data_IF_462180834858
#
_entry.id   IF_462180834858
#
_cell.length_a   1.000
_cell.length_b   1.000
_cell.length_c   1.000
_cell.angle_alpha   90.00
_cell.angle_beta   90.00
_cell.angle_gamma   90.00
#
_symmetry.space_group_name_H-M   'P 1'
#
loop_
_entity.id
_entity.type
_entity.pdbx_description
1 polymer ?
#
# COMPACT_ATOMS: atom_id res chain seq x y z
N UNK A 1 0.67 -1.86 12.30
CA UNK A 1 1.20 -1.03 12.74
C UNK A 1 1.04 0.13 12.78
N UNK A 2 0.61 0.79 13.51
CA UNK A 2 0.54 2.36 13.44
C UNK A 2 1.74 3.26 12.77
N UNK A 3 1.75 3.82 11.50
CA UNK A 3 3.14 4.71 11.32
C UNK A 3 3.75 5.01 12.37
N UNK A 4 3.00 5.35 13.59
CA UNK A 4 4.35 5.57 14.62
C UNK A 4 4.99 5.28 15.53
N UNK A 5 4.91 3.34 15.23
CA UNK A 5 5.39 2.79 15.66
C UNK A 5 6.97 2.30 15.53
N UNK A 6 7.85 2.16 16.46
CA UNK A 6 8.99 2.05 16.31
C UNK A 6 9.46 0.27 16.00
N UNK A 7 10.16 -0.12 15.24
CA UNK A 7 10.78 -1.47 15.38
C UNK A 7 11.97 -1.68 15.58
N UNK A 8 12.20 -1.90 16.91
CA UNK A 8 13.42 -2.05 17.42
C UNK A 8 14.41 -2.72 16.43
N UNK A 9 14.41 -3.50 15.92
CA UNK A 9 15.28 -4.25 14.97
C UNK A 9 15.99 -3.15 13.69
N UNK A 10 14.86 -2.58 13.42
CA UNK A 10 15.13 -1.28 12.24
C UNK A 10 15.81 -0.25 12.82
N UNK A 11 15.55 0.05 13.97
CA UNK A 11 15.79 1.34 15.31
C UNK A 11 17.67 1.13 15.15
N UNK A 12 18.11 0.00 15.06
CA UNK A 12 19.57 -0.18 15.25
C UNK A 12 20.09 -0.67 13.98
N UNK A 13 19.69 -0.97 12.61
CA UNK A 13 19.78 -1.28 11.62
C UNK A 13 20.58 -0.46 11.24
N UNK A 14 22.25 -0.25 11.38
CA UNK A 14 23.07 0.38 10.36
C UNK A 14 23.05 -0.45 8.89
N UNK A 15 21.96 0.79 8.25
CA UNK A 15 21.87 1.00 6.58
C UNK A 15 23.40 1.27 6.46
N UNK A 16 23.58 0.19 5.34
CA UNK A 16 24.76 1.06 3.88
C UNK A 16 23.84 2.14 3.42
N UNK A 17 24.66 2.99 3.08
CA UNK A 17 24.19 4.19 2.45
C UNK A 17 23.58 4.15 1.19
N UNK A 18 22.92 3.14 0.46
CA UNK A 18 21.82 2.56 -0.40
C UNK A 18 20.43 2.30 0.50
N UNK A 19 20.31 2.04 1.76
CA UNK A 19 19.22 1.79 2.20
C UNK A 19 18.60 3.03 2.98
N UNK A 20 17.58 3.75 3.31
CA UNK A 20 17.14 4.69 3.66
C UNK A 20 15.81 4.14 4.36
N UNK A 21 15.84 4.55 5.83
CA UNK A 21 14.13 4.46 6.51
C UNK A 21 13.62 5.67 6.34
N UNK A 22 12.80 6.09 5.75
CA UNK A 22 11.96 7.13 5.88
C UNK A 22 10.73 6.90 7.03
N UNK A 23 10.48 7.78 8.08
CA UNK A 23 9.58 7.94 8.98
C UNK A 23 8.73 9.08 8.75
N UNK A 24 7.20 9.02 9.13
CA UNK A 24 6.52 10.02 9.10
C UNK A 24 6.17 10.71 10.11
N UNK A 25 6.20 11.94 9.91
CA UNK A 25 6.34 13.21 11.03
C UNK A 25 5.28 13.02 11.68
N UNK A 26 5.16 12.97 13.00
CA UNK A 26 4.70 13.18 14.15
C UNK A 26 3.67 14.60 14.51
N UNK A 27 2.35 14.76 14.42
CA UNK A 27 1.39 15.87 14.80
C UNK A 27 1.43 15.79 16.18
N UNK A 28 0.99 15.22 17.08
CA UNK A 28 0.70 14.61 17.98
C UNK A 28 1.34 14.44 19.74
N UNK A 29 1.16 14.48 20.37
CA UNK A 29 1.96 13.68 21.82
C UNK A 29 0.85 12.81 22.16
N UNK A 30 -0.51 12.46 21.67
CA UNK A 30 -1.43 11.28 22.60
C UNK A 30 -1.76 10.30 21.58
N UNK A 31 -2.20 9.20 22.09
CA UNK A 31 -2.24 7.77 21.92
C UNK A 31 -3.23 7.97 20.21
N UNK A 32 -4.05 9.10 19.85
CA UNK A 32 -4.89 8.82 18.30
C UNK A 32 -3.71 9.26 17.12
N UNK A 33 -2.28 8.32 17.39
CA UNK A 33 -1.19 9.40 16.42
C UNK A 33 -1.28 8.23 15.08
N UNK A 34 -2.36 8.47 14.68
CA UNK A 34 -2.14 7.38 13.35
C UNK A 34 -2.20 8.81 12.19
N UNK A 35 -2.32 10.08 12.64
CA UNK A 35 -2.35 10.81 11.31
C UNK A 35 -1.28 11.46 10.72
N UNK A 36 -1.09 11.07 9.67
CA UNK A 36 0.18 11.70 9.06
C UNK A 36 0.09 12.89 8.31
N UNK A 37 1.24 13.53 8.56
CA UNK A 37 1.12 14.83 7.85
C UNK A 37 0.52 15.05 5.85
N UNK A 38 0.18 16.38 5.43
CA UNK A 38 0.46 16.20 4.12
C UNK A 38 1.84 16.40 3.85
N UNK A 39 2.92 16.92 4.37
CA UNK A 39 4.22 16.83 4.07
C UNK A 39 4.27 15.51 3.68
N UNK A 40 4.41 14.34 4.40
CA UNK A 40 4.65 12.92 4.95
C UNK A 40 3.71 12.37 3.29
N UNK A 41 2.56 12.47 3.52
CA UNK A 41 1.98 11.85 2.57
C UNK A 41 2.57 12.31 1.06
N UNK A 42 2.77 13.43 1.09
CA UNK A 42 3.33 14.42 -0.21
C UNK A 42 4.99 13.29 -0.48
N UNK A 43 5.40 12.86 0.55
CA UNK A 43 6.80 12.19 0.52
C UNK A 43 6.27 10.89 0.18
N UNK A 44 5.40 10.41 0.84
CA UNK A 44 5.05 8.95 0.41
C UNK A 44 4.88 8.58 -1.19
N UNK A 45 3.62 9.74 -1.83
CA UNK A 45 3.31 9.91 -3.02
C UNK A 45 4.60 10.29 -4.04
N UNK A 46 5.28 11.07 -3.64
CA UNK A 46 6.98 11.40 -4.43
C UNK A 46 7.63 9.46 -4.52
N UNK A 47 7.75 9.33 -3.56
CA UNK A 47 8.58 7.64 -3.28
C UNK A 47 8.33 6.95 -4.42
N UNK A 48 6.97 6.87 -4.35
CA UNK A 48 5.44 5.95 -5.26
C UNK A 48 5.93 6.27 -6.72
N UNK A 49 5.91 7.94 -6.68
CA UNK A 49 5.82 7.98 -8.36
C UNK A 49 7.01 7.96 -8.83
N UNK A 50 8.22 8.00 -8.05
CA UNK A 50 9.37 8.20 -8.60
C UNK A 50 10.26 6.88 -8.69
N UNK A 51 9.78 5.89 -7.89
CA UNK A 51 10.65 4.60 -7.56
C UNK A 51 9.84 3.72 -9.41
N UNK A 52 10.83 2.76 -9.20
CA UNK A 52 11.14 1.61 -10.24
C UNK A 52 9.93 0.66 -9.76
N UNK A 53 10.25 -0.06 -9.01
CA UNK A 53 9.52 -1.02 -8.08
C UNK A 53 9.24 -0.88 -7.18
N UNK A 54 7.99 -1.88 -6.51
CA UNK A 54 7.51 -1.64 -5.11
C UNK A 54 7.20 -3.13 -4.46
N UNK A 55 8.32 -3.36 -2.90
CA UNK A 55 8.34 -4.66 -2.62
C UNK A 55 7.32 -4.57 -1.75
N UNK A 56 6.59 -5.64 -0.78
CA UNK A 56 6.15 -5.64 -0.18
C UNK A 56 5.23 -6.68 0.18
N UNK A 57 4.76 -7.06 1.45
CA UNK A 57 4.03 -8.40 2.16
C UNK A 57 2.73 -7.79 1.60
N UNK A 58 1.79 -8.35 2.70
CA UNK A 58 0.26 -8.09 2.34
C UNK A 58 0.04 -6.78 2.84
N UNK A 59 0.35 -5.43 2.21
CA UNK A 59 -0.15 -4.42 2.55
C UNK A 59 -0.73 -3.32 1.38
N UNK A 60 -1.85 -2.78 1.65
CA UNK A 60 -2.83 -2.17 0.72
C UNK A 60 -1.53 -1.28 -0.16
N UNK A 61 -0.24 -0.84 0.13
CA UNK A 61 0.76 -0.50 -0.79
C UNK A 61 0.50 -1.03 -2.12
N UNK A 62 0.01 -2.21 -2.39
CA UNK A 62 0.10 -3.05 -3.77
C UNK A 62 -0.71 -1.38 -4.41
N UNK A 63 -1.73 -1.50 -4.05
CA UNK A 63 -3.08 -0.29 -4.74
C UNK A 63 -2.63 1.29 -4.77
N UNK A 64 -1.77 1.32 -4.04
CA UNK A 64 -0.95 2.79 -4.13
C UNK A 64 -0.09 2.85 -5.10
N UNK A 65 0.79 1.54 -5.30
CA UNK A 65 1.65 1.83 -6.46
C UNK A 65 1.07 1.49 -7.52
N UNK A 66 0.08 0.88 -8.16
CA UNK A 66 -0.66 0.06 -8.92
C UNK A 66 -1.68 1.46 -9.79
N UNK A 67 -1.75 2.32 -8.91
CA UNK A 67 -1.92 3.72 -8.94
C UNK A 67 -1.13 4.74 -9.92
N UNK A 68 0.13 4.61 -9.63
CA UNK A 68 1.09 5.06 -9.68
C UNK A 68 1.05 4.15 -11.55
N UNK A 69 0.90 3.05 -11.89
CA UNK A 69 1.74 2.12 -12.90
C UNK A 69 2.99 1.70 -12.73
N UNK A 70 2.94 1.42 -10.73
CA UNK A 70 4.17 1.10 -10.32
C UNK A 70 4.01 -0.63 -10.87
N UNK A 71 5.41 -1.79 -11.00
CA UNK A 71 5.25 -2.89 -10.49
C UNK A 71 5.36 -3.20 -9.32
N UNK A 72 4.76 -4.15 -8.79
CA UNK A 72 4.78 -4.84 -7.36
C UNK A 72 5.02 -6.29 -7.42
N UNK A 73 5.76 -6.59 -6.51
CA UNK A 73 6.34 -7.95 -5.98
C UNK A 73 6.13 -7.95 -4.37
N UNK A 74 5.36 -8.67 -4.26
CA UNK A 74 4.44 -9.56 -2.70
C UNK A 74 5.44 -10.54 -2.68
N UNK A 75 6.07 -10.61 -1.66
CA UNK A 75 6.80 -11.41 -0.60
C UNK A 75 5.65 -12.44 0.22
N UNK A 76 5.15 -14.23 -0.81
CA UNK A 76 4.34 -14.88 0.02
C UNK A 76 5.34 -15.68 0.89
N UNK A 77 6.84 -15.48 1.26
CA UNK A 77 7.51 -16.70 1.52
C UNK A 77 8.01 -16.15 2.87
N UNK A 78 8.50 -16.73 3.47
CA UNK A 78 9.05 -15.95 5.44
C UNK A 78 10.25 -16.15 5.26
N UNK A 79 10.52 -15.50 4.59
CA UNK A 79 12.42 -15.31 3.98
C UNK A 79 12.96 -16.68 3.79
N UNK A 80 14.53 -16.92 5.60
CA UNK A 80 15.30 -17.97 5.20
C UNK A 80 14.40 -19.00 6.14
N UNK A 81 13.51 -19.03 6.70
CA UNK A 81 12.82 -19.95 7.35
C UNK A 81 11.26 -20.63 6.86
N UNK A 82 11.16 -21.85 6.99
CA UNK A 82 9.85 -22.45 6.21
C UNK A 82 9.36 -22.61 7.70
N UNK A 83 8.00 -21.72 8.15
CA UNK A 83 6.88 -21.72 8.94
C UNK A 83 5.79 -22.50 8.97
N UNK A 84 5.43 -22.88 9.82
CA UNK A 84 4.22 -23.12 9.88
C UNK A 84 3.27 -22.63 8.98
N UNK A 85 1.59 -22.64 8.56
CA UNK A 85 0.60 -21.94 7.67
C UNK A 85 0.42 -21.25 8.81
N UNK A 86 -0.08 -21.26 9.61
CA UNK A 86 -0.76 -19.89 11.17
C UNK A 86 0.11 -19.35 11.42
N UNK A 87 1.46 -19.05 11.28
CA UNK A 87 2.85 -18.68 11.78
C UNK A 87 3.47 -17.92 10.33
N UNK A 88 2.94 -18.38 8.93
CA UNK A 88 3.36 -17.55 7.83
C UNK A 88 2.98 -16.48 7.40
N UNK A 89 3.69 -15.47 6.69
CA UNK A 89 3.36 -13.92 5.98
C UNK A 89 2.16 -14.69 5.04
N UNK A 90 1.70 -16.15 4.56
CA UNK A 90 1.35 -16.73 3.31
C UNK A 90 -0.30 -16.53 3.59
N UNK A 91 -0.52 -16.88 4.79
CA UNK A 91 -2.14 -16.97 5.23
C UNK A 91 -2.43 -15.59 5.13
N UNK A 92 -1.95 -14.40 5.39
CA UNK A 92 -2.66 -13.12 4.76
C UNK A 92 -3.36 -13.11 3.30
N UNK A 93 -2.50 -13.67 2.44
CA UNK A 93 -3.32 -13.34 1.52
C UNK A 93 -4.93 -14.59 0.82
N UNK A 94 -5.00 -15.49 1.78
CA UNK A 94 -6.00 -16.05 2.24
C UNK A 94 -7.34 -15.38 2.33
N UNK A 95 -6.78 -13.49 2.75
CA UNK A 95 -8.24 -13.18 3.14
C UNK A 95 -9.33 -12.53 1.64
N UNK A 96 -10.09 -12.75 2.00
CA UNK A 96 -11.27 -12.50 0.84
C UNK A 96 -10.88 -11.37 0.41
N UNK A 97 -10.32 -9.94 0.75
CA UNK A 97 -10.49 -8.72 0.07
C UNK A 97 -8.43 -8.57 -0.55
N UNK A 98 -7.98 -9.73 -0.60
CA UNK A 98 -6.73 -10.16 -1.49
C UNK A 98 -7.03 -11.01 -2.80
N UNK A 99 -8.40 -11.67 -2.45
CA UNK A 99 -9.21 -12.19 -3.94
C UNK A 99 -8.95 -11.64 -5.21
N UNK A 100 -9.58 -10.25 -4.90
CA UNK A 100 -9.82 -9.62 -6.30
C UNK A 100 -8.04 -8.75 -6.45
N UNK A 101 -7.41 -8.29 -5.69
CA UNK A 101 -5.82 -7.53 -5.95
C UNK A 101 -5.29 -9.19 -6.56
N UNK A 102 -4.98 -10.23 -6.32
CA UNK A 102 -4.33 -11.45 -7.01
C UNK A 102 -4.79 -11.93 -8.05
N UNK A 103 -6.30 -11.62 -8.51
CA UNK A 103 -7.24 -12.35 -9.99
C UNK A 103 -6.62 -10.99 -10.89
N UNK A 104 -6.34 -9.75 -10.73
CA UNK A 104 -6.37 -8.65 -11.34
C UNK A 104 -4.94 -8.92 -11.95
N UNK A 105 -4.01 -9.86 -11.05
CA UNK A 105 -2.62 -9.84 -12.11
C UNK A 105 -1.97 -8.30 -11.91
N UNK A 106 -2.12 -7.31 -11.30
CA UNK A 106 -1.65 -6.04 -10.89
C UNK A 106 -0.40 -6.17 -10.11
N UNK A 107 -0.41 -7.01 -9.06
CA UNK A 107 0.78 -7.20 -8.08
C UNK A 107 1.05 -8.64 -8.07
N UNK A 108 2.41 -8.98 -8.19
CA UNK A 108 2.75 -10.37 -7.54
C UNK A 108 3.36 -11.17 -7.04
N UNK A 109 2.35 -12.27 -6.53
CA UNK A 109 2.60 -13.07 -5.67
C UNK A 109 3.87 -13.43 -5.18
N UNK A 110 4.97 -13.90 -4.99
CA UNK A 110 5.78 -14.54 -5.19
C UNK A 110 5.83 -15.92 -3.73
N UNK A 111 5.96 -16.94 -4.06
CA UNK A 111 6.01 -18.01 -3.23
C UNK A 111 7.24 -18.42 -2.74
N UNK A 112 8.27 -18.36 -3.05
CA UNK A 112 10.01 -18.57 -2.93
C UNK A 112 10.89 -17.12 -3.16
N UNK A 113 12.04 -17.41 -2.19
CA UNK A 113 12.99 -16.39 -2.70
C UNK A 113 13.50 -16.09 -4.58
N UNK A 114 13.93 -17.56 -4.70
CA UNK A 114 13.98 -17.14 -6.74
C UNK A 114 12.75 -17.16 -7.75
N UNK A 115 11.67 -17.43 -7.34
CA UNK A 115 10.59 -16.39 -7.82
C UNK A 115 10.44 -14.85 -7.99
N UNK A 116 10.96 -14.50 -6.58
CA UNK A 116 11.01 -12.98 -5.99
C UNK A 116 11.90 -12.50 -6.64
N UNK A 117 13.29 -12.90 -6.50
CA UNK A 117 14.15 -12.81 -7.12
C UNK A 117 13.94 -12.79 -8.94
N UNK A 118 13.66 -13.23 -9.36
CA UNK A 118 12.95 -13.25 -10.94
C UNK A 118 12.21 -11.79 -11.15
N UNK A 119 11.16 -12.25 -10.63
CA UNK A 119 10.10 -11.11 -10.67
C UNK A 119 10.37 -9.48 -10.35
N UNK A 120 11.51 -9.54 -9.38
CA UNK A 120 11.86 -8.15 -8.85
C UNK A 120 13.12 -7.82 -9.71
N UNK A 121 13.76 -8.57 -10.75
CA UNK A 121 14.38 -8.28 -11.85
C UNK A 121 13.36 -7.67 -12.99
N UNK A 122 12.26 -8.59 -13.04
CA UNK A 122 11.72 -8.09 -14.46
C UNK A 122 11.18 -6.81 -14.19
N UNK A 123 11.02 -6.66 -12.96
CA UNK A 123 10.17 -5.09 -12.37
C UNK A 123 10.98 -3.90 -12.66
N UNK A 124 11.88 -4.45 -12.74
CA UNK A 124 12.92 -3.01 -12.52
C UNK A 124 13.89 -3.22 -13.64
N UNK A 125 13.69 -3.96 -15.11
CA UNK A 125 14.16 -4.11 -16.22
C UNK A 125 13.35 -4.44 -17.16
N UNK A 126 12.07 -4.21 -17.35
CA UNK A 126 11.06 -4.27 -18.43
C UNK A 126 9.78 -3.29 -18.08
N UNK A 127 10.01 -1.98 -18.59
CA UNK A 127 9.20 -0.79 -18.27
C UNK A 127 7.71 -0.80 -18.56
N UNK A 128 6.98 -0.77 -18.12
CA UNK A 128 5.30 -0.96 -18.29
C UNK A 128 4.71 -1.96 -18.48
N UNK A 129 5.34 -3.33 -18.55
CA UNK A 129 5.31 -4.35 -18.39
C UNK A 129 4.03 -4.74 -17.61
N UNK A 130 3.10 -5.25 -17.63
CA UNK A 130 1.86 -5.38 -16.78
C UNK A 130 0.88 -4.44 -16.53
N UNK A 131 1.12 -3.44 -17.40
CA UNK A 131 0.54 -1.81 -17.11
C UNK A 131 -1.17 -1.75 -16.88
N UNK A 132 -1.71 -2.37 -17.84
CA UNK A 132 -3.25 -3.15 -18.14
C UNK A 132 -3.59 -4.04 -16.88
N UNK A 133 -3.01 -4.85 -16.48
CA UNK A 133 -3.04 -5.72 -14.93
C UNK A 133 -3.59 -4.68 -13.82
N UNK A 134 -2.43 -3.82 -13.52
CA UNK A 134 -2.27 -2.11 -12.31
C UNK A 134 -3.68 -1.72 -12.77
N UNK A 135 -3.76 -1.13 -14.23
CA UNK A 135 -5.34 -0.63 -14.08
C UNK A 135 -6.59 -1.33 -13.96
N UNK A 136 -6.16 -2.52 -13.93
CA UNK A 136 -7.26 -3.11 -13.87
C UNK A 136 -7.64 -3.94 -11.87
N UNK A 137 -6.31 -3.62 -11.29
CA UNK A 137 -6.28 -3.45 -10.00
C UNK A 137 -6.58 -2.48 -9.22
N UNK A 138 -6.28 -1.10 -9.97
CA UNK A 138 -6.75 -0.04 -9.67
C UNK A 138 -8.39 0.84 -9.42
N UNK A 139 -9.11 -0.21 -10.99
CA UNK A 139 -10.20 -0.24 -11.25
C UNK A 139 -11.20 -0.88 -10.00
N UNK A 140 -10.87 -2.29 -9.72
CA UNK A 140 -11.52 -2.98 -8.98
C UNK A 140 -11.16 -2.43 -7.36
N UNK A 141 -9.77 -1.75 -6.96
CA UNK A 141 -10.05 -1.15 -5.60
C UNK A 141 -10.59 0.09 -5.38
N UNK A 142 -10.94 0.80 -6.44
CA UNK A 142 -10.45 2.30 -6.16
C UNK A 142 -11.50 2.90 -7.35
N UNK A 143 -12.93 3.07 -6.44
CA UNK A 143 -14.30 3.53 -7.70
C UNK A 143 -13.80 5.23 -8.24
N UNK A 144 -12.99 5.92 -7.95
CA UNK A 144 -12.65 7.54 -8.09
C UNK A 144 -11.10 7.81 -7.77
N UNK A 145 -10.25 8.17 -9.16
CA UNK A 145 -8.86 8.75 -8.62
C UNK A 145 -8.75 10.20 -9.12
N UNK A 146 -9.66 10.62 -8.97
CA UNK A 146 -9.44 12.07 -9.63
C UNK A 146 -9.40 12.98 -8.00
N UNK A 147 -8.66 12.62 -7.02
CA UNK A 147 -8.82 13.52 -5.47
C UNK A 147 -9.83 14.05 -5.11
N UNK A 148 -11.02 14.01 -5.96
CA UNK A 148 -12.37 14.26 -5.46
C UNK A 148 -12.90 14.20 -3.95
N UNK A 149 -12.34 13.36 -3.49
CA UNK A 149 -12.88 12.84 -2.35
C UNK A 149 -13.60 13.39 -0.90
N UNK A 150 -12.66 14.54 -0.62
CA UNK A 150 -13.30 15.23 0.16
C UNK A 150 -14.56 16.46 -0.11
N UNK A 151 -14.56 16.42 -1.73
CA UNK A 151 -15.70 17.26 -2.12
C UNK A 151 -16.68 16.31 -2.25
N UNK A 152 -16.83 14.98 -2.76
CA UNK A 152 -18.07 14.47 -2.68
C UNK A 152 -18.67 14.05 -1.30
N UNK A 153 -17.59 13.87 -0.29
CA UNK A 153 -18.04 13.61 0.97
C UNK A 153 -18.81 15.18 1.72
N UNK A 154 -18.31 15.91 0.95
CA UNK A 154 -18.67 17.34 1.93
C UNK A 154 -19.75 17.36 1.09
N UNK A 155 -20.33 17.26 -0.03
CA UNK A 155 -22.18 17.39 -0.87
C UNK A 155 -22.59 15.93 0.18
N UNK A 156 -22.65 15.15 0.54
CA UNK A 156 -23.45 14.36 1.32
C UNK A 156 -23.39 14.95 2.52
N UNK A 157 -22.54 15.45 3.17
CA UNK A 157 -22.85 15.77 4.07
C UNK A 157 -24.02 17.32 4.16
N UNK A 158 -23.73 17.79 3.87
CA UNK A 158 -24.46 19.19 3.88
C UNK A 158 -25.62 18.80 3.47
N UNK A 159 -26.16 17.85 2.17
CA UNK A 159 -27.31 17.32 1.93
C UNK A 159 -27.83 16.77 3.22
N UNK A 160 -27.47 15.85 4.02
CA UNK A 160 -27.92 15.27 4.58
C UNK A 160 -28.31 15.85 5.80
N UNK A 161 -27.79 17.56 5.98
CA UNK A 161 -27.79 18.19 6.98
C UNK A 161 -28.81 19.09 7.35
N UNK A 162 -28.95 19.35 5.75
CA UNK A 162 -30.70 20.46 5.24
C UNK A 162 -31.54 19.70 5.32
N UNK A 163 -31.74 18.15 4.99
CA UNK A 163 -33.01 17.73 5.08
C UNK A 163 -33.31 17.35 6.20
N UNK A 164 -32.39 17.07 7.76
CA UNK A 164 -32.93 16.56 8.74
C UNK A 164 -33.70 17.89 9.49
N UNK A 165 -32.83 19.16 8.98
CA UNK A 165 -33.55 20.43 9.81
C UNK A 165 -34.79 21.00 8.92
N UNK A 166 -35.42 20.11 7.77
CA UNK A 166 -36.95 19.85 7.26
C UNK A 166 -37.99 19.17 8.41
N UNK A 167 -37.44 17.96 9.38
CA UNK A 167 -38.19 17.24 9.78
C UNK A 167 -38.25 17.66 11.23
N UNK A 168 -38.42 19.14 11.85
CA UNK A 168 -38.98 19.52 13.16
C UNK A 168 -39.82 21.09 12.91
N UNK A 169 -40.89 20.32 12.27
CA UNK A 169 -42.20 21.50 12.05
C UNK A 169 -43.47 20.65 11.86
#
# INVERSE_FOLDING_TARGET
MPPTDKVSNLENFNALGRIIFDRPERFFATPKNNEISKSSDRRLADSLFYCDAVVSGPSTMAVDAAFFDKPVVLAGFDGAEKRPYKKSILRYYDYDHWKQVLRSGGAKLCLSPEEFALEFALAVSVKNSGSRERGELVRGQCQFTDGGSTGRLLSVILKTAQNDGKKII
#
